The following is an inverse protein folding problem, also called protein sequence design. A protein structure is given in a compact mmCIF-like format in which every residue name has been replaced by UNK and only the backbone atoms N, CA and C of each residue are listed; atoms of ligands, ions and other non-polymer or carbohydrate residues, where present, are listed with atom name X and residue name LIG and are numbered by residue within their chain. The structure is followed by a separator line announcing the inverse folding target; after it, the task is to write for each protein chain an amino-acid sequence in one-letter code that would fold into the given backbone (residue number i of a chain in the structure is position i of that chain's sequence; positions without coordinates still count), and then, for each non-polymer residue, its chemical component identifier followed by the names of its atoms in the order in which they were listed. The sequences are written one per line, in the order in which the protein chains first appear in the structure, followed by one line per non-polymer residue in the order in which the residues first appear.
data_IF_883844737672
#
_entry.id   IF_883844737672
#
_cell.length_a   1.000
_cell.length_b   1.000
_cell.length_c   1.000
_cell.angle_alpha   90.00
_cell.angle_beta   90.00
_cell.angle_gamma   90.00
#
_symmetry.space_group_name_H-M   'P 1'
#
loop_
_entity.id
_entity.type
_entity.pdbx_description
1 polymer ?
#
# COMPACT_ATOMS: atom_id res chain seq x y z
N UNK A 1 17.19 -42.32 -15.61
CA UNK A 1 16.83 -41.23 -15.64
C UNK A 1 16.00 -40.87 -14.48
N UNK A 2 17.16 -40.40 -13.36
CA UNK A 2 16.61 -39.76 -12.39
C UNK A 2 15.82 -38.56 -12.22
N UNK A 3 14.49 -37.87 -12.32
CA UNK A 3 13.79 -37.00 -12.25
C UNK A 3 14.84 -35.88 -11.02
N UNK A 4 15.64 -34.55 -11.29
CA UNK A 4 15.73 -33.84 -10.59
C UNK A 4 14.92 -32.98 -9.33
N UNK A 5 14.04 -33.96 -8.61
CA UNK A 5 13.14 -33.07 -7.27
C UNK A 5 14.10 -32.16 -6.74
N UNK A 6 13.52 -30.70 -7.46
CA UNK A 6 13.77 -29.07 -6.66
C UNK A 6 13.55 -29.58 -5.66
N UNK A 7 14.31 -29.87 -4.32
CA UNK A 7 13.48 -29.81 -3.06
C UNK A 7 13.95 -28.61 -2.50
N UNK A 8 12.59 -27.73 -2.46
CA UNK A 8 13.02 -26.40 -1.75
C UNK A 8 12.78 -26.30 -0.33
N UNK A 9 14.41 -26.08 0.46
CA UNK A 9 14.33 -26.22 2.06
C UNK A 9 13.39 -25.24 2.87
N UNK A 10 12.74 -25.63 3.20
CA UNK A 10 11.23 -24.80 3.82
C UNK A 10 12.21 -24.55 5.41
N UNK A 11 13.23 -25.14 5.26
CA UNK A 11 13.91 -24.47 6.99
C UNK A 11 14.57 -22.71 6.47
N UNK A 12 14.46 -22.16 5.69
CA UNK A 12 14.62 -21.05 5.65
C UNK A 12 13.49 -19.99 5.31
N UNK A 13 12.48 -20.30 5.90
CA UNK A 13 10.76 -19.21 6.23
C UNK A 13 11.13 -20.00 7.60
N UNK A 14 11.57 -18.55 8.44
CA UNK A 14 11.16 -18.73 9.95
C UNK A 14 9.92 -18.87 10.47
N UNK A 15 9.64 -20.14 11.42
CA UNK A 15 8.52 -20.62 11.93
C UNK A 15 8.32 -19.45 12.47
N UNK A 16 6.58 -19.61 13.37
CA UNK A 16 6.26 -18.46 13.77
C UNK A 16 6.95 -18.10 15.15
N UNK A 17 8.16 -18.71 15.44
CA UNK A 17 8.64 -17.98 16.70
C UNK A 17 9.85 -17.37 16.13
N UNK A 18 10.38 -17.81 15.41
CA UNK A 18 11.68 -17.13 14.76
C UNK A 18 10.96 -15.32 14.55
N UNK A 19 9.71 -15.21 13.84
CA UNK A 19 9.20 -14.00 13.89
C UNK A 19 8.99 -13.02 15.21
N UNK A 20 8.60 -13.68 16.59
CA UNK A 20 8.69 -13.11 17.86
C UNK A 20 10.07 -12.47 17.68
N UNK A 21 11.27 -13.58 17.34
CA UNK A 21 12.79 -13.09 18.73
C UNK A 21 12.72 -11.69 17.11
N UNK A 22 12.58 -11.66 15.80
CA UNK A 22 12.88 -10.54 14.68
C UNK A 22 12.19 -9.29 15.29
N UNK A 23 10.91 -9.37 15.68
CA UNK A 23 10.08 -8.32 16.39
C UNK A 23 10.69 -7.72 17.59
N UNK A 24 11.34 -8.74 18.54
CA UNK A 24 12.08 -8.32 19.68
C UNK A 24 12.88 -7.63 19.29
N UNK A 25 14.05 -7.89 18.12
CA UNK A 25 15.37 -7.26 18.16
C UNK A 25 15.03 -5.74 16.99
N UNK A 26 14.02 -5.93 16.52
CA UNK A 26 13.60 -4.73 16.29
C UNK A 26 13.15 -3.56 17.01
N UNK A 27 11.80 -4.03 17.89
CA UNK A 27 11.88 -3.45 19.53
C UNK A 27 12.66 -2.70 20.23
N UNK A 28 14.01 -3.43 20.17
CA UNK A 28 14.98 -3.01 20.56
C UNK A 28 15.82 -1.80 20.38
N UNK A 29 15.91 -2.13 18.93
CA UNK A 29 16.70 -0.89 17.66
C UNK A 29 16.00 0.33 17.97
N UNK A 30 14.76 -0.14 17.86
CA UNK A 30 13.65 1.25 17.23
C UNK A 30 12.89 1.55 18.38
N UNK A 31 12.93 0.58 19.28
CA UNK A 31 12.02 1.10 20.81
C UNK A 31 11.01 0.62 20.43
N UNK A 32 9.99 0.43 21.82
CA UNK A 32 8.74 -0.08 21.10
C UNK A 32 7.82 1.29 21.16
N UNK A 33 8.05 2.74 21.32
CA UNK A 33 7.51 3.85 21.55
C UNK A 33 7.73 4.19 19.69
N UNK A 34 8.88 3.99 19.10
CA UNK A 34 8.78 4.32 17.82
C UNK A 34 8.27 3.82 16.71
N UNK A 35 7.98 2.68 16.50
CA UNK A 35 7.34 1.81 15.30
C UNK A 35 5.95 2.36 15.77
N UNK A 36 5.23 2.27 16.68
CA UNK A 36 4.04 3.49 16.61
C UNK A 36 3.82 4.30 16.17
N UNK A 37 4.73 4.92 16.14
CA UNK A 37 4.63 6.79 16.05
C UNK A 37 5.14 7.19 14.82
N UNK A 38 5.69 6.22 14.09
CA UNK A 38 6.08 6.11 12.52
C UNK A 38 4.87 5.85 11.91
N UNK A 39 4.52 4.51 12.31
CA UNK A 39 3.11 3.99 11.96
C UNK A 39 1.87 4.76 12.28
N UNK A 40 1.49 5.97 12.93
CA UNK A 40 0.56 6.80 13.45
C UNK A 40 1.13 7.94 11.82
N UNK A 41 2.51 8.58 11.69
CA UNK A 41 2.43 9.89 11.24
C UNK A 41 2.56 9.10 9.64
N UNK A 42 2.95 7.74 9.19
CA UNK A 42 2.87 7.28 7.63
C UNK A 42 1.09 7.51 7.06
N UNK A 43 0.95 6.77 8.40
CA UNK A 43 -0.69 6.39 8.27
C UNK A 43 -1.72 7.73 8.34
N UNK A 44 -1.40 8.69 8.87
CA UNK A 44 -1.80 10.32 8.44
C UNK A 44 -1.42 10.52 6.94
N UNK A 45 -0.18 10.62 6.86
CA UNK A 45 0.25 10.90 5.50
C UNK A 45 -0.39 10.26 4.13
N UNK A 46 -0.05 9.20 4.32
CA UNK A 46 -1.15 8.23 3.41
C UNK A 46 -3.08 8.32 3.03
N UNK A 47 -3.27 8.80 4.50
CA UNK A 47 -4.59 9.40 4.23
C UNK A 47 -5.09 10.67 3.53
N UNK A 48 -3.88 11.55 3.92
CA UNK A 48 -4.10 13.06 3.40
C UNK A 48 -3.86 12.81 1.88
N UNK A 49 -3.02 12.00 1.54
CA UNK A 49 -2.32 11.54 0.18
C UNK A 49 -3.42 11.15 -0.49
N UNK A 50 -4.09 10.24 -0.06
CA UNK A 50 -5.56 9.50 -0.70
C UNK A 50 -6.32 10.32 -1.24
N UNK A 51 -6.63 11.11 0.42
CA UNK A 51 -7.73 12.22 -0.36
C UNK A 51 -7.81 13.16 -1.31
N UNK A 52 -6.38 13.92 -1.31
CA UNK A 52 -5.91 14.82 -2.06
C UNK A 52 -6.21 13.98 -3.52
N UNK A 53 -5.39 12.97 -3.76
CA UNK A 53 -5.90 11.78 -5.16
C UNK A 53 -7.30 11.90 -5.24
N UNK A 54 -7.78 11.65 -4.58
CA UNK A 54 -9.54 11.17 -5.09
C UNK A 54 -9.79 12.39 -5.16
N UNK A 55 -9.89 13.79 -4.26
CA UNK A 55 -10.16 15.11 -4.82
C UNK A 55 -9.83 15.66 -6.26
N UNK A 56 -8.75 15.40 -6.42
CA UNK A 56 -7.96 15.88 -7.95
C UNK A 56 -8.62 14.91 -8.67
N UNK A 57 -9.25 13.56 -8.73
CA UNK A 57 -9.89 12.87 -9.59
C UNK A 57 -11.40 13.30 -10.03
N UNK A 58 -12.01 13.51 -8.71
CA UNK A 58 -13.25 13.96 -8.80
C UNK A 58 -13.21 15.29 -9.96
N UNK A 59 -12.30 16.06 -9.70
CA UNK A 59 -12.15 17.70 -10.63
C UNK A 59 -12.03 17.10 -11.93
N UNK A 60 -11.29 16.55 -12.20
CA UNK A 60 -10.81 15.68 -13.46
C UNK A 60 -12.05 15.16 -14.65
N UNK A 61 -13.23 14.10 -13.25
CA UNK A 61 -14.18 13.49 -14.13
C UNK A 61 -15.32 14.37 -14.23
N UNK A 62 -15.60 15.60 -13.28
CA UNK A 62 -16.25 16.97 -13.58
C UNK A 62 -15.93 17.58 -14.88
N UNK A 63 -14.59 18.08 -14.67
CA UNK A 63 -13.97 18.75 -15.94
C UNK A 63 -13.97 17.57 -17.43
N UNK A 64 -14.34 16.73 -16.79
CA UNK A 64 -14.65 15.78 -18.17
C UNK A 64 -15.67 15.81 -19.06
N UNK A 65 -17.19 15.80 -18.07
CA UNK A 65 -18.31 15.38 -18.56
C UNK A 65 -19.02 17.09 -18.64
N UNK A 66 -18.17 18.26 -18.46
CA UNK A 66 -18.79 19.25 -19.03
C UNK A 66 -17.96 19.87 -20.28
N UNK A 67 -16.93 19.31 -20.58
CA UNK A 67 -16.25 19.41 -22.14
C UNK A 67 -17.36 18.37 -23.12
N UNK A 68 -17.98 16.91 -22.56
CA UNK A 68 -18.64 16.17 -23.27
C UNK A 68 -20.14 16.91 -23.66
N UNK A 69 -20.58 17.27 -22.51
CA UNK A 69 -21.93 18.36 -22.51
C UNK A 69 -21.77 18.98 -23.39
N UNK A 70 -20.88 19.92 -24.02
CA UNK A 70 -21.25 20.61 -25.26
C UNK A 70 -20.85 20.12 -26.83
N UNK A 71 -21.04 19.29 -26.87
CA UNK A 71 -21.29 18.71 -28.52
C UNK A 71 -22.28 17.86 -28.80
N UNK A 72 -23.55 17.87 -27.61
CA UNK A 72 -24.76 17.24 -27.64
C UNK A 72 -25.33 18.51 -28.04
N UNK A 73 -26.15 18.94 -29.42
CA UNK A 73 -26.14 20.14 -29.45
C UNK A 73 -27.26 19.32 -30.69
N UNK A 74 -28.38 19.04 -30.79
CA UNK A 74 -29.08 18.38 -31.76
C UNK A 74 -29.41 19.42 -32.80
N UNK A 75 -28.54 19.04 -33.73
CA UNK A 75 -28.69 19.44 -35.28
C UNK A 75 -30.18 18.98 -35.51
N UNK A 76 -31.04 20.20 -36.23
CA UNK A 76 -31.88 20.03 -37.02
C UNK A 76 -32.54 18.90 -37.93
#
# INVERSE_FOLDING_TARGET
MSEPTITINYAAVPGGWEWVIIALVVLLLFGAKRIPELARGLGQGIREFKGAVDDAKQELDDAAESINSTDEKPEE
#
